data_IF_047355778465
#
_entry.id   IF_047355778465
#
_cell.length_a   1.000
_cell.length_b   1.000
_cell.length_c   1.000
_cell.angle_alpha   90.00
_cell.angle_beta   90.00
_cell.angle_gamma   90.00
#
_symmetry.space_group_name_H-M   'P 1'
#
loop_
_entity.id
_entity.type
_entity.pdbx_description
1 polymer ?
#
# COMPACT_ATOMS: atom_id res chain seq x y z
N UNK A 1 -0.99 -22.47 25.22
CA UNK A 1 -0.82 -21.68 23.80
C UNK A 1 0.29 -21.29 23.59
N UNK A 2 1.24 -21.67 22.17
CA UNK A 2 2.56 -21.32 21.87
C UNK A 2 2.82 -19.65 22.02
N UNK A 3 3.93 -19.58 22.48
CA UNK A 3 4.22 -17.94 23.04
C UNK A 3 3.81 -17.11 21.98
N UNK A 4 4.27 -17.24 20.66
CA UNK A 4 4.60 -17.00 19.26
C UNK A 4 2.55 -16.29 18.91
N UNK A 5 1.99 -17.95 19.05
CA UNK A 5 0.48 -17.54 19.18
C UNK A 5 -0.13 -16.50 20.09
N UNK A 6 -0.05 -16.47 21.20
CA UNK A 6 -0.53 -15.65 22.08
C UNK A 6 0.29 -14.21 21.87
N UNK A 7 1.18 -14.09 21.63
CA UNK A 7 1.41 -12.59 21.13
C UNK A 7 1.54 -11.82 19.33
N UNK A 8 1.19 -13.03 18.85
CA UNK A 8 0.63 -13.04 17.49
C UNK A 8 -0.92 -11.99 17.56
N UNK A 9 -1.68 -12.96 18.97
CA UNK A 9 -2.92 -12.68 18.69
C UNK A 9 -3.06 -11.41 19.53
N UNK A 10 -2.44 -10.83 20.80
CA UNK A 10 -2.50 -9.75 21.12
C UNK A 10 -2.34 -8.36 20.13
N UNK A 11 -1.01 -8.33 19.37
CA UNK A 11 -0.66 -7.66 18.59
C UNK A 11 -1.55 -7.45 17.11
N UNK A 12 -2.58 -8.71 16.74
CA UNK A 12 -3.94 -8.45 15.53
C UNK A 12 -4.65 -7.69 16.62
N UNK A 13 -5.08 -8.11 17.64
CA UNK A 13 -6.00 -7.28 18.46
C UNK A 13 -5.97 -5.94 18.68
N UNK A 14 -4.39 -5.79 19.18
CA UNK A 14 -4.38 -4.23 19.14
C UNK A 14 -4.18 -3.51 17.79
N UNK A 15 -3.79 -3.81 16.90
CA UNK A 15 -4.20 -3.44 15.51
C UNK A 15 -5.39 -3.44 14.78
N UNK A 16 -5.97 -4.22 15.07
CA UNK A 16 -7.69 -4.71 14.89
C UNK A 16 -8.36 -2.94 15.74
N UNK A 17 -8.26 -2.91 17.05
CA UNK A 17 -8.82 -1.87 17.73
C UNK A 17 -8.03 -0.34 17.48
N UNK A 18 -6.55 -0.62 16.67
CA UNK A 18 -6.48 1.20 16.13
C UNK A 18 -7.02 0.96 14.97
N UNK A 19 -7.35 0.09 14.02
CA UNK A 19 -7.77 -0.03 12.94
C UNK A 19 -9.25 1.04 12.68
N UNK A 20 -10.11 -0.09 13.51
CA UNK A 20 -11.82 0.25 13.95
C UNK A 20 -11.84 1.61 15.04
N UNK A 21 -11.09 1.81 15.61
CA UNK A 21 -11.44 3.31 16.77
C UNK A 21 -10.63 4.12 15.80
N UNK A 22 -9.74 4.28 15.79
CA UNK A 22 -8.95 5.26 14.71
C UNK A 22 -9.39 5.54 13.32
N UNK A 23 -9.99 4.94 12.76
CA UNK A 23 -10.54 5.21 11.36
C UNK A 23 -11.62 5.68 11.60
N UNK A 24 -12.60 5.21 12.57
CA UNK A 24 -13.39 5.94 12.86
C UNK A 24 -13.37 7.74 13.41
N UNK A 25 -12.94 7.89 14.74
CA UNK A 25 -12.35 8.97 15.33
C UNK A 25 -12.10 9.85 13.99
N UNK A 26 -10.98 9.85 13.27
CA UNK A 26 -10.73 10.46 12.74
C UNK A 26 -11.40 10.87 11.77
N UNK A 27 -12.17 9.95 10.77
CA UNK A 27 -13.01 10.03 9.60
C UNK A 27 -13.78 11.57 10.05
N UNK A 28 -14.80 10.75 11.67
CA UNK A 28 -16.12 11.66 12.13
C UNK A 28 -15.53 13.11 12.54
N UNK A 29 -14.01 13.18 13.19
CA UNK A 29 -13.24 14.38 13.46
C UNK A 29 -13.08 15.21 12.00
N UNK A 30 -12.50 14.73 10.93
CA UNK A 30 -11.74 15.48 10.02
C UNK A 30 -12.21 15.07 8.67
N UNK A 31 -13.43 14.59 8.41
CA UNK A 31 -13.99 14.50 7.10
C UNK A 31 -14.66 15.89 6.42
N UNK A 32 -15.31 16.48 6.99
CA UNK A 32 -15.96 17.94 7.13
C UNK A 32 -14.78 18.31 7.06
N UNK A 33 -14.18 18.80 7.74
CA UNK A 33 -12.84 19.80 7.62
C UNK A 33 -12.16 19.76 6.08
N UNK A 34 -11.85 18.64 5.92
CA UNK A 34 -11.70 17.63 4.59
C UNK A 34 -12.22 18.04 3.25
N UNK A 35 -13.50 18.24 3.09
CA UNK A 35 -14.60 18.83 2.20
C UNK A 35 -14.08 19.92 2.28
N UNK A 36 -14.09 20.84 3.54
CA UNK A 36 -14.53 22.17 3.27
C UNK A 36 -13.11 22.88 3.32
N UNK A 37 -12.07 22.43 3.13
CA UNK A 37 -11.05 22.96 2.50
C UNK A 37 -10.39 23.29 1.20
N UNK A 38 -10.21 25.24 1.38
CA UNK A 38 -9.86 24.97 -0.01
C UNK A 38 -8.98 24.56 -0.59
N UNK A 39 -9.17 23.66 -2.17
CA UNK A 39 -7.41 23.44 -2.38
C UNK A 39 -6.91 24.03 -3.26
N UNK A 40 -5.34 23.89 -2.69
CA UNK A 40 -4.21 24.02 -3.44
C UNK A 40 -4.14 24.00 -5.10
N UNK A 41 -4.84 22.78 -5.36
CA UNK A 41 -5.30 22.46 -7.14
C UNK A 41 -6.44 22.10 -7.33
N UNK A 42 -7.31 23.01 -8.42
CA UNK A 42 -8.87 22.24 -8.97
C UNK A 42 -8.86 20.87 -8.49
N UNK A 43 -9.94 20.16 -8.24
CA UNK A 43 -10.28 18.86 -7.77
C UNK A 43 -9.76 18.10 -7.08
N UNK A 44 -8.81 18.64 -5.85
CA UNK A 44 -8.58 17.61 -4.59
C UNK A 44 -9.62 17.53 -3.90
N UNK A 45 -10.60 18.39 -3.88
CA UNK A 45 -11.76 18.10 -3.25
C UNK A 45 -12.51 17.10 -3.20
N UNK A 46 -12.46 17.02 -4.66
CA UNK A 46 -13.11 15.43 -5.63
C UNK A 46 -12.71 14.63 -4.80
N UNK A 47 -11.36 14.44 -4.73
CA UNK A 47 -10.33 13.33 -3.84
C UNK A 47 -10.58 13.33 -2.53
N UNK A 48 -10.31 14.30 -1.91
CA UNK A 48 -11.17 14.36 -0.10
C UNK A 48 -12.46 13.86 -0.19
N UNK A 49 -13.45 14.16 -1.26
CA UNK A 49 -14.81 13.74 -0.75
C UNK A 49 -14.92 12.18 -1.24
N UNK A 50 -13.98 11.04 -2.18
CA UNK A 50 -14.34 10.57 -2.46
C UNK A 50 -13.75 9.32 -1.93
N UNK A 51 -11.89 9.75 -1.70
CA UNK A 51 -10.98 9.02 -1.36
C UNK A 51 -10.71 8.77 0.13
N UNK A 52 -11.43 9.91 1.15
CA UNK A 52 -11.36 9.75 2.53
C UNK A 52 -12.26 8.63 2.94
N UNK A 53 -13.74 8.67 2.52
CA UNK A 53 -14.54 7.86 2.73
C UNK A 53 -13.95 6.36 1.99
N UNK A 54 -13.30 6.39 1.10
CA UNK A 54 -12.91 5.02 0.25
C UNK A 54 -11.65 4.83 1.26
N UNK A 55 -10.70 4.87 1.21
CA UNK A 55 -9.63 4.79 2.94
C UNK A 55 -9.99 4.33 3.86
N UNK A 56 -10.81 4.66 4.41
CA UNK A 56 -11.39 4.79 6.21
C UNK A 56 -12.16 3.54 5.78
N UNK A 57 -12.63 3.22 4.66
CA UNK A 57 -13.26 1.76 4.45
C UNK A 57 -12.00 0.95 3.80
N UNK A 58 -11.20 0.84 3.64
CA UNK A 58 -10.12 -0.01 3.30
C UNK A 58 -9.18 -0.52 4.42
N UNK A 59 -9.29 0.58 5.74
CA UNK A 59 -8.84 0.80 6.63
C UNK A 59 -9.35 -0.25 7.92
N UNK A 60 -10.87 0.21 8.03
CA UNK A 60 -11.80 -0.92 8.48
C UNK A 60 -11.79 -1.54 8.20
N UNK A 61 -11.69 -2.28 6.69
CA UNK A 61 -11.43 -3.91 6.10
C UNK A 61 -10.12 -4.26 7.04
N UNK A 62 -9.04 -4.04 7.19
CA UNK A 62 -8.04 -4.07 7.43
C UNK A 62 -8.01 -4.72 9.40
N UNK A 63 -8.57 -3.66 9.70
CA UNK A 63 -9.39 -3.97 11.16
C UNK A 63 -9.73 -5.43 11.12
N UNK A 64 -10.59 -5.36 10.03
CA UNK A 64 -11.38 -6.75 10.19
C UNK A 64 -10.43 -8.12 9.83
N UNK A 65 -9.60 -7.97 8.85
CA UNK A 65 -8.65 -8.97 8.74
C UNK A 65 -7.61 -9.20 10.09
N UNK A 66 -7.39 -7.93 10.95
CA UNK A 66 -6.78 -8.09 12.01
C UNK A 66 -7.55 -9.01 13.20
N UNK A 67 -8.81 -8.63 13.06
CA UNK A 67 -9.31 -9.11 14.50
C UNK A 67 -9.69 -10.70 13.80
N UNK A 68 -10.08 -11.09 12.64
CA UNK A 68 -10.43 -12.29 12.06
C UNK A 68 -8.69 -13.32 12.72
N UNK A 69 -7.82 -12.71 12.25
CA UNK A 69 -6.57 -12.63 12.61
C UNK A 69 -6.21 -13.07 14.11
N UNK A 70 -6.88 -12.47 14.90
CA UNK A 70 -6.39 -12.76 16.57
C UNK A 70 -7.02 -13.61 17.02
N UNK A 71 -8.47 -14.26 16.63
CA UNK A 71 -8.66 -15.46 17.03
C UNK A 71 -8.37 -16.48 16.46
N UNK A 72 -7.87 -16.18 14.96
CA UNK A 72 -6.37 -17.30 13.98
C UNK A 72 -5.57 -17.45 14.69
N UNK A 73 -4.53 -16.98 15.78
CA UNK A 73 -3.70 -16.96 16.82
C UNK A 73 -3.64 -17.49 17.71
N UNK A 74 -5.19 -16.89 18.89
CA UNK A 74 -5.01 -17.55 19.72
C UNK A 74 -5.68 -19.04 19.72
N UNK A 75 -6.73 -19.76 18.30
CA UNK A 75 -7.08 -21.04 18.53
C UNK A 75 -5.63 -21.91 17.46
N UNK A 76 -4.86 -21.22 17.16
CA UNK A 76 -3.54 -21.71 17.00
C UNK A 76 -3.82 -22.39 14.91
N UNK A 77 -4.20 -21.19 14.34
CA UNK A 77 -4.58 -21.54 12.83
C UNK A 77 -3.11 -21.00 11.85
N UNK A 78 -3.27 -21.78 11.36
CA UNK A 78 -1.96 -21.66 10.02
C UNK A 78 -2.53 -20.32 9.44
N UNK A 79 -3.65 -20.27 9.33
CA UNK A 79 -4.20 -18.73 8.21
C UNK A 79 -3.99 -17.44 8.93
N UNK A 80 -3.67 -17.67 9.80
CA UNK A 80 -4.07 -16.25 11.34
C UNK A 80 -2.64 -15.38 10.53
N UNK A 81 -1.31 -15.68 9.96
CA UNK A 81 -0.38 -14.80 9.52
C UNK A 81 -0.83 -14.24 8.44
N UNK A 82 -1.03 -14.85 7.59
CA UNK A 82 -1.67 -14.89 6.06
C UNK A 82 -2.64 -13.62 6.20
N UNK A 83 -4.04 -13.68 7.24
CA UNK A 83 -4.72 -12.57 7.18
C UNK A 83 -4.39 -11.34 8.22
N UNK A 84 -3.52 -11.55 8.64
CA UNK A 84 -2.69 -10.70 9.34
C UNK A 84 -1.68 -9.53 8.34
N UNK A 85 -1.41 -10.29 7.64
CA UNK A 85 -0.34 -10.03 6.23
C UNK A 85 -0.98 -9.28 5.23
N UNK A 86 -2.35 -9.58 4.77
CA UNK A 86 -3.25 -8.76 4.17
C UNK A 86 -3.46 -7.62 4.93
N UNK A 87 -3.61 -7.99 6.05
CA UNK A 87 -4.29 -6.69 6.96
C UNK A 87 -3.54 -5.77 6.94
N UNK A 88 -2.42 -5.63 7.68
CA UNK A 88 -1.06 -4.43 6.85
C UNK A 88 -1.10 -3.97 5.87
N UNK A 89 -1.44 -5.01 4.80
CA UNK A 89 -1.06 -3.99 3.38
C UNK A 89 -2.07 -3.02 3.09
N UNK A 90 -3.17 -3.29 3.50
CA UNK A 90 -4.27 -2.55 3.36
C UNK A 90 -4.16 -1.26 4.55
N UNK A 91 -4.05 -1.52 5.95
CA UNK A 91 -4.04 -0.48 6.84
C UNK A 91 -2.81 0.47 6.53
N UNK A 92 -1.82 -0.09 5.88
CA UNK A 92 -0.70 0.87 5.58
C UNK A 92 -0.94 1.32 4.25
N UNK A 93 -1.62 1.28 3.33
CA UNK A 93 -2.18 2.11 2.45
C UNK A 93 -3.09 2.88 2.79
N UNK A 94 -4.03 2.74 3.62
CA UNK A 94 -5.43 3.35 3.93
C UNK A 94 -4.86 4.44 4.78
N UNK A 95 -3.50 4.32 5.53
CA UNK A 95 -3.27 4.91 7.04
C UNK A 95 -2.34 6.04 6.48
N UNK A 96 -1.80 5.75 5.09
CA UNK A 96 -0.55 6.77 4.36
C UNK A 96 -1.30 7.41 3.55
N UNK A 97 -1.89 7.22 2.70
CA UNK A 97 -2.27 7.98 1.33
C UNK A 97 -3.31 8.84 2.04
N UNK A 98 -4.18 8.81 2.72
CA UNK A 98 -4.99 9.74 3.42
C UNK A 98 -4.47 11.42 3.31
N UNK A 99 -3.12 11.39 3.92
CA UNK A 99 -2.39 12.40 4.09
C UNK A 99 -1.82 12.55 3.32
N UNK A 100 -1.94 12.86 2.13
CA UNK A 100 -1.07 13.08 0.92
C UNK A 100 -2.50 14.32 0.18
N UNK A 101 -3.37 13.85 -0.11
CA UNK A 101 -4.44 14.68 -0.22
C UNK A 101 -4.73 16.04 1.27
N UNK A 102 -5.05 15.75 2.22
CA UNK A 102 -4.75 16.13 3.08
C UNK A 102 -3.77 17.08 3.10
N UNK A 103 -2.22 17.10 3.60
CA UNK A 103 -1.44 18.07 2.74
C UNK A 103 -1.16 19.02 1.96
N UNK A 104 -2.14 18.41 1.39
CA UNK A 104 -2.11 19.03 -0.61
C UNK A 104 -3.17 20.50 -0.10
N UNK A 105 -4.00 19.82 0.33
CA UNK A 105 -5.13 20.86 0.90
C UNK A 105 -4.60 21.93 2.33
N UNK A 106 -3.28 21.74 2.55
CA UNK A 106 -3.05 22.64 3.85
C UNK A 106 -3.64 21.93 5.00
N UNK A 107 -4.09 21.02 5.19
CA UNK A 107 -4.31 20.10 6.66
C UNK A 107 -3.39 19.12 6.93
N UNK A 108 -3.20 19.08 8.13
CA UNK A 108 -2.03 18.24 8.78
C UNK A 108 -2.17 16.84 8.56
N UNK A 109 -1.11 15.92 8.06
CA UNK A 109 -1.48 14.92 8.09
C UNK A 109 -1.63 13.54 9.46
N UNK A 110 -2.83 13.74 9.53
CA UNK A 110 -3.22 13.21 10.75
C UNK A 110 -3.19 11.62 11.02
N UNK A 111 -3.04 10.90 9.80
CA UNK A 111 -3.42 9.71 9.61
C UNK A 111 -1.84 9.34 10.19
N UNK A 112 -0.97 9.69 10.05
CA UNK A 112 0.19 9.26 10.94
C UNK A 112 0.42 8.55 11.98
N UNK A 113 -1.25 9.18 12.47
CA UNK A 113 -1.11 8.46 13.87
C UNK A 113 -1.54 7.20 13.85
N UNK A 114 -2.29 6.85 12.53
CA UNK A 114 -2.52 5.65 12.58
C UNK A 114 -1.40 4.49 11.89
N UNK A 115 -0.73 5.85 10.99
CA UNK A 115 0.40 4.89 9.48
C UNK A 115 1.62 4.44 10.61
N UNK A 116 2.01 5.23 11.13
CA UNK A 116 3.70 5.16 12.15
C UNK A 116 3.08 3.73 12.90
N UNK A 117 2.11 3.52 14.15
CA UNK A 117 1.47 2.08 14.90
C UNK A 117 1.66 1.29 14.04
N UNK A 118 0.65 1.11 12.59
CA UNK A 118 1.02 0.03 11.43
C UNK A 118 2.35 -0.49 11.00
N UNK A 119 3.10 0.55 11.02
CA UNK A 119 4.63 0.14 10.16
C UNK A 119 5.44 -0.30 11.59
N UNK A 120 4.70 -0.05 13.00
CA UNK A 120 5.50 -0.78 13.62
C UNK A 120 5.34 -1.71 13.68
N UNK A 121 3.80 -2.47 13.79
CA UNK A 121 3.15 -3.71 13.68
C UNK A 121 3.72 -4.79 12.64
N UNK A 122 4.28 -4.02 11.54
CA UNK A 122 4.88 -4.59 10.14
C UNK A 122 6.11 -5.20 10.78
N UNK A 123 6.91 -5.01 11.09
CA UNK A 123 8.05 -5.05 11.56
C UNK A 123 8.22 -6.31 12.83
N UNK A 124 6.90 -6.12 13.73
CA UNK A 124 6.78 -7.19 14.72
C UNK A 124 5.58 -8.46 14.34
N UNK A 125 4.45 -8.02 13.51
CA UNK A 125 4.41 -9.30 12.93
C UNK A 125 5.29 -10.44 11.86
N UNK A 126 5.75 -9.67 10.81
CA UNK A 126 6.38 -10.83 10.18
C UNK A 126 7.96 -10.76 10.83
N UNK A 127 8.60 -10.17 11.32
CA UNK A 127 10.04 -10.47 11.43
C UNK A 127 10.03 -11.40 13.01
N UNK A 128 9.19 -10.93 14.24
CA UNK A 128 8.92 -11.72 15.55
C UNK A 128 7.70 -12.85 15.95
N UNK A 129 6.68 -12.25 15.08
CA UNK A 129 5.75 -13.36 15.30
C UNK A 129 6.37 -14.49 14.16
N UNK A 130 6.15 -13.71 12.51
CA UNK A 130 6.12 -14.81 11.37
C UNK A 130 7.51 -15.22 11.11
N UNK A 131 8.54 -15.34 11.66
CA UNK A 131 10.13 -15.48 12.10
C UNK A 131 10.13 -15.28 10.30
N UNK A 132 10.24 -14.11 9.35
CA UNK A 132 10.52 -13.55 8.37
C UNK A 132 12.01 -13.30 8.50
N UNK A 133 12.82 -13.53 7.23
CA UNK A 133 13.88 -13.33 7.40
C UNK A 133 14.23 -11.41 6.71
N UNK A 134 15.15 -10.84 7.55
CA UNK A 134 15.02 -9.43 7.33
C UNK A 134 14.86 -9.23 5.74
N UNK A 135 15.84 -10.10 4.77
CA UNK A 135 16.10 -9.54 3.59
C UNK A 135 14.31 -9.87 2.64
N UNK A 136 13.34 -11.00 2.99
CA UNK A 136 12.13 -10.87 2.72
C UNK A 136 11.13 -9.90 3.40
N UNK A 137 11.66 -9.33 4.51
CA UNK A 137 10.61 -7.96 5.14
C UNK A 137 11.52 -6.92 4.35
N UNK A 138 12.33 -6.55 4.10
CA UNK A 138 12.50 -5.13 2.48
C UNK A 138 12.19 -5.58 1.93
N UNK A 139 12.32 -6.48 1.35
CA UNK A 139 11.76 -6.58 -0.22
C UNK A 139 10.10 -6.45 -0.05
N UNK A 140 9.15 -7.17 0.69
CA UNK A 140 8.15 -6.92 1.17
C UNK A 140 7.72 -5.65 1.41
N UNK A 141 8.89 -4.42 1.89
CA UNK A 141 8.26 -3.56 2.20
C UNK A 141 8.35 -2.65 0.97
N UNK A 142 9.54 -2.55 0.32
CA UNK A 142 9.68 -1.95 -1.25
C UNK A 142 8.62 -2.57 -2.49
N UNK A 143 8.54 -4.08 -2.27
CA UNK A 143 7.23 -3.70 -3.16
C UNK A 143 6.17 -2.95 -2.77
N UNK A 144 5.38 -3.50 -1.32
CA UNK A 144 4.20 -2.49 -0.62
C UNK A 144 4.62 -1.08 -0.77
N UNK A 145 5.78 -0.38 -1.37
CA UNK A 145 6.00 0.94 -1.87
C UNK A 145 5.08 1.16 -3.17
N UNK A 146 5.93 0.01 -4.19
CA UNK A 146 5.34 0.28 -5.74
C UNK A 146 3.97 -0.45 -5.39
N UNK A 147 3.26 -0.90 -4.85
CA UNK A 147 2.27 -0.77 -4.22
C UNK A 147 1.13 0.56 -4.26
N UNK A 148 1.83 0.96 -3.03
CA UNK A 148 1.40 2.07 -2.31
C UNK A 148 1.36 3.65 -3.81
N UNK A 149 2.09 3.25 -4.18
CA UNK A 149 2.77 4.55 -5.66
C UNK A 149 1.90 4.10 -7.07
N UNK A 150 1.17 2.90 -7.44
CA UNK A 150 0.43 2.52 -8.40
C UNK A 150 -0.20 2.52 -8.26
N UNK A 151 -0.88 2.82 -6.89
CA UNK A 151 -2.53 3.58 -6.25
C UNK A 151 -2.32 4.72 -6.38
N UNK A 152 -1.31 5.19 -5.91
CA UNK A 152 -1.18 7.01 -6.24
C UNK A 152 -1.01 7.60 -7.66
N UNK A 153 -0.80 6.63 -8.42
CA UNK A 153 -0.65 6.85 -10.08
C UNK A 153 -2.35 6.95 -10.15
N UNK A 154 -2.59 5.76 -10.13
CA UNK A 154 -4.41 5.23 -10.49
C UNK A 154 -5.35 6.60 -9.96
N UNK A 155 -5.15 7.03 -8.52
CA UNK A 155 -6.10 7.79 -7.95
C UNK A 155 -5.67 9.24 -8.42
N UNK A 156 -4.67 9.86 -8.76
CA UNK A 156 -4.16 11.14 -9.13
C UNK A 156 -4.57 10.93 -11.10
N UNK A 157 -4.56 9.93 -11.52
CA UNK A 157 -4.85 10.26 -13.02
C UNK A 157 -6.56 9.90 -13.23
N UNK A 158 -7.18 9.16 -12.49
CA UNK A 158 -8.77 9.32 -12.21
C UNK A 158 -8.94 10.95 -11.81
N UNK A 159 -8.18 11.73 -10.83
CA UNK A 159 -8.36 12.89 -10.52
C UNK A 159 -8.42 14.25 -11.86
N UNK A 160 -7.26 13.51 -12.51
CA UNK A 160 -6.91 14.07 -13.56
C UNK A 160 -8.04 13.94 -14.85
N UNK A 161 -8.36 12.96 -14.91
CA UNK A 161 -9.33 12.68 -15.69
C UNK A 161 -10.84 13.71 -15.65
N UNK A 162 -11.14 13.88 -14.47
CA UNK A 162 -12.36 14.65 -14.09
C UNK A 162 -11.91 16.03 -13.67
N UNK A 163 -10.72 16.42 -13.81
CA UNK A 163 -10.25 17.90 -13.76
C UNK A 163 -9.80 18.74 -15.26
N UNK A 164 -8.96 17.79 -15.92
CA UNK A 164 -8.32 18.05 -16.86
C UNK A 164 -8.73 17.22 -18.65
N UNK A 165 -9.17 16.28 -18.14
CA UNK A 165 -9.77 15.35 -19.08
C UNK A 165 -8.41 15.24 -20.20
N UNK A 166 -7.55 15.03 -20.20
CA UNK A 166 -6.67 14.85 -20.84
C UNK A 166 -6.33 13.13 -21.25
N UNK A 167 -6.45 12.87 -22.60
CA UNK A 167 -6.63 11.19 -23.10
C UNK A 167 -5.59 10.75 -22.40
N UNK A 168 -4.51 10.92 -21.86
CA UNK A 168 -3.25 10.30 -21.65
C UNK A 168 -3.81 9.67 -20.46
N UNK A 169 -4.60 10.35 -19.58
CA UNK A 169 -4.86 9.66 -18.01
C UNK A 169 -5.98 8.87 -18.54
N UNK A 170 -7.02 8.87 -19.03
CA UNK A 170 -8.00 8.19 -19.94
C UNK A 170 -7.35 6.88 -20.04
N UNK A 171 -6.15 6.75 -21.10
CA UNK A 171 -5.80 5.41 -21.56
C UNK A 171 -5.20 4.44 -20.49
N UNK A 172 -4.07 5.13 -19.91
CA UNK A 172 -3.47 4.52 -18.62
C UNK A 172 -4.13 4.53 -17.35
N UNK A 173 -5.35 4.67 -16.85
CA UNK A 173 -5.70 4.72 -15.46
C UNK A 173 -6.15 3.63 -14.81
N UNK A 174 -6.49 2.86 -15.81
CA UNK A 174 -6.79 1.28 -15.79
C UNK A 174 -6.16 0.25 -15.47
N UNK A 175 -4.46 0.70 -15.96
CA UNK A 175 -3.32 0.22 -15.63
C UNK A 175 -2.93 0.22 -14.40
N UNK A 176 -2.31 0.94 -14.18
CA UNK A 176 -2.23 1.42 -12.57
C UNK A 176 -2.88 0.81 -11.55
N UNK A 177 -4.04 0.55 -11.63
CA UNK A 177 -4.98 -0.26 -10.81
C UNK A 177 -4.78 -1.78 -11.01
N UNK A 178 -4.22 -2.25 -12.10
CA UNK A 178 -4.11 -3.89 -12.35
C UNK A 178 -2.11 -3.81 -11.82
N UNK A 179 -1.19 -2.93 -11.78
CA UNK A 179 0.03 -2.99 -11.21
C UNK A 179 0.09 -2.91 -9.82
N UNK A 180 -1.07 -2.12 -9.45
CA UNK A 180 -1.31 -1.92 -7.66
C UNK A 180 -1.98 -3.81 -7.33
N UNK A 181 -2.49 -3.66 -7.74
CA UNK A 181 -3.03 -4.86 -7.28
C UNK A 181 -2.27 -6.71 -7.20
N UNK A 182 -1.58 -6.40 -8.24
CA UNK A 182 -0.42 -7.48 -8.95
C UNK A 182 0.94 -7.12 -7.95
N UNK A 183 1.01 -5.70 -7.65
CA UNK A 183 2.26 -5.64 -6.51
C UNK A 183 1.24 -5.89 -4.87
N UNK A 184 0.38 -5.63 -4.78
CA UNK A 184 -0.47 -6.18 -3.52
C UNK A 184 -0.23 -7.51 -3.25
N UNK A 185 -0.81 -8.40 -4.03
CA UNK A 185 -0.48 -9.62 -4.44
C UNK A 185 0.89 -10.16 -4.27
N UNK A 186 1.83 -9.52 -4.75
CA UNK A 186 3.50 -10.14 -4.76
C UNK A 186 4.01 -9.66 -3.41
N UNK A 187 3.39 -8.61 -2.69
CA UNK A 187 3.82 -8.21 -1.61
C UNK A 187 3.24 -9.39 -0.49
N UNK A 188 1.85 -9.16 -0.39
CA UNK A 188 1.77 -11.23 0.65
C UNK A 188 2.52 -12.16 -0.10
N UNK A 189 2.23 -12.79 -0.93
CA UNK A 189 3.06 -13.62 -1.61
C UNK A 189 4.38 -14.20 -1.15
N UNK A 190 5.29 -12.84 -0.82
CA UNK A 190 6.33 -12.91 -0.83
C UNK A 190 6.92 -12.85 0.71
N UNK A 191 6.18 -12.31 1.51
CA UNK A 191 6.31 -13.25 3.19
C UNK A 191 5.55 -14.37 3.66
N UNK A 192 4.82 -14.85 2.89
CA UNK A 192 3.34 -16.03 3.44
C UNK A 192 4.47 -17.15 3.14
N UNK A 193 4.86 -17.31 1.38
CA UNK A 193 5.25 -18.09 0.66
C UNK A 193 5.84 -17.83 -0.64
N UNK A 194 7.12 -17.36 -0.54
CA UNK A 194 7.73 -17.10 -1.52
C UNK A 194 7.63 -18.34 -2.76
N UNK A 195 7.27 -18.42 -4.22
CA UNK A 195 7.12 -19.02 -4.81
C UNK A 195 7.73 -18.51 -6.81
N UNK A 196 8.17 -19.05 -7.40
CA UNK A 196 9.18 -18.57 -8.52
C UNK A 196 7.91 -18.02 -9.48
N UNK A 197 6.47 -18.23 -9.39
CA UNK A 197 5.40 -17.50 -10.31
C UNK A 197 5.33 -16.09 -9.98
N UNK A 198 5.67 -15.75 -8.25
CA UNK A 198 5.74 -14.28 -8.18
C UNK A 198 6.73 -13.16 -9.04
N UNK A 199 7.74 -14.17 -9.44
CA UNK A 199 8.81 -13.76 -10.25
C UNK A 199 7.56 -12.69 -11.72
N UNK A 200 7.12 -13.83 -12.47
CA UNK A 200 6.41 -12.64 -13.95
C UNK A 200 5.32 -12.04 -13.21
N UNK A 201 4.35 -12.48 -11.97
CA UNK A 201 3.67 -11.47 -11.62
C UNK A 201 4.46 -10.09 -10.88
N UNK A 202 5.43 -9.99 -10.80
CA UNK A 202 6.04 -9.03 -10.16
C UNK A 202 6.81 -7.89 -11.25
N UNK A 203 7.24 -8.61 -12.58
CA UNK A 203 7.97 -8.36 -13.66
C UNK A 203 6.59 -7.50 -14.86
N UNK A 204 5.44 -8.44 -14.66
CA UNK A 204 3.95 -7.78 -15.24
C UNK A 204 3.57 -6.59 -14.23
N UNK A 205 3.50 -6.60 -13.46
CA UNK A 205 3.14 -5.17 -12.50
C UNK A 205 4.19 -4.47 -12.43
N UNK A 206 5.63 -4.27 -12.82
CA UNK A 206 6.48 -3.70 -12.62
C UNK A 206 6.92 -3.17 -14.32
N UNK A 207 6.91 -4.00 -15.00
CA UNK A 207 6.48 -3.51 -16.81
C UNK A 207 5.38 -2.69 -16.79
N UNK A 208 4.50 -3.16 -16.64
CA UNK A 208 3.13 -2.44 -16.84
C UNK A 208 3.30 -0.70 -16.14
N UNK A 209 3.99 -0.58 -15.07
CA UNK A 209 4.25 0.82 -14.59
C UNK A 209 5.32 1.19 -15.02
N UNK A 210 6.14 0.67 -15.28
CA UNK A 210 7.35 1.27 -16.57
C UNK A 210 6.73 2.27 -17.53
N UNK A 211 5.98 1.05 -18.39
CA UNK A 211 4.98 2.00 -19.56
C UNK A 211 4.21 2.83 -19.16
N UNK A 212 3.48 2.77 -18.49
CA UNK A 212 2.61 3.73 -18.61
C UNK A 212 2.93 5.22 -17.49
N UNK A 213 3.56 4.93 -16.53
CA UNK A 213 4.08 5.59 -15.12
C UNK A 213 5.11 6.81 -16.24
N UNK A 214 6.13 6.40 -16.58
CA UNK A 214 7.27 7.03 -17.28
C UNK A 214 6.77 8.00 -18.29
N UNK A 215 5.51 7.86 -18.92
CA UNK A 215 5.50 9.07 -20.07
C UNK A 215 4.27 10.01 -19.32
N UNK A 216 3.71 9.38 -18.44
CA UNK A 216 2.89 10.54 -17.32
C UNK A 216 3.50 11.23 -17.05
N UNK A 217 4.86 10.66 -15.68
CA UNK A 217 5.86 11.33 -15.06
C UNK A 217 6.21 12.71 -15.71
N UNK A 218 6.68 11.90 -17.45
CA UNK A 218 7.32 12.87 -18.43
C UNK A 218 6.14 13.90 -18.73
N UNK A 219 5.28 14.01 -18.86
CA UNK A 219 4.38 14.92 -19.24
C UNK A 219 4.18 16.16 -18.36
N UNK A 220 3.67 15.19 -17.29
CA UNK A 220 3.19 16.27 -16.21
C UNK A 220 4.28 17.01 -15.32
N UNK A 221 5.56 16.24 -15.32
CA UNK A 221 6.83 17.03 -15.21
C UNK A 221 6.83 18.27 -15.87
N UNK A 222 6.66 18.50 -17.13
CA UNK A 222 7.12 19.29 -18.25
C UNK A 222 5.61 20.31 -18.15
N UNK A 223 4.45 19.67 -18.02
CA UNK A 223 3.75 20.44 -18.08
C UNK A 223 3.57 21.71 -16.53
N UNK A 224 4.27 21.49 -15.39
CA UNK A 224 4.36 21.65 -14.08
C UNK A 224 5.69 22.45 -14.24
N UNK A 225 6.40 22.35 -14.82
CA UNK A 225 7.70 22.59 -14.35
C UNK A 225 8.50 22.38 -13.53
N UNK A 226 8.35 20.87 -12.91
CA UNK A 226 8.77 21.18 -11.57
C UNK A 226 8.65 19.27 -11.41
N UNK A 227 9.61 18.73 -10.36
CA UNK A 227 9.33 17.24 -10.44
C UNK A 227 8.09 16.67 -10.29
N UNK A 228 7.54 15.43 -10.84
CA UNK A 228 6.34 14.92 -10.91
C UNK A 228 6.82 13.51 -9.98
N UNK A 229 5.20 13.70 -9.21
CA UNK A 229 4.84 12.85 -7.98
C UNK A 229 4.68 11.42 -8.75
N UNK A 230 4.42 12.06 -9.97
CA UNK A 230 3.82 10.42 -10.88
C UNK A 230 5.15 9.36 -11.13
N UNK A 231 6.68 9.91 -11.23
CA UNK A 231 7.60 9.46 -11.03
C UNK A 231 7.53 8.20 -10.11
N UNK A 232 7.58 8.57 -8.71
CA UNK A 232 7.44 7.34 -7.76
C UNK A 232 7.42 6.28 -7.99
N UNK A 233 6.27 5.91 -9.07
CA UNK A 233 5.92 4.82 -9.16
C UNK A 233 6.85 4.01 -10.40
N UNK A 234 6.62 4.11 -11.29
CA UNK A 234 8.17 3.52 -12.55
C UNK A 234 9.51 3.68 -11.38
N UNK A 235 9.77 4.56 -10.80
CA UNK A 235 11.24 4.93 -10.50
C UNK A 235 11.34 3.51 -9.29
N UNK A 236 10.68 3.46 -8.26
CA UNK A 236 10.18 1.75 -7.65
C UNK A 236 10.02 0.86 -8.32
N UNK A 237 9.34 0.46 -9.34
CA UNK A 237 8.96 -0.42 -10.33
C UNK A 237 10.49 -0.78 -11.29
N UNK A 238 10.86 0.33 -11.47
CA UNK A 238 12.55 0.16 -12.06
C UNK A 238 13.26 -0.82 -10.90
N UNK A 239 13.44 -0.52 -9.89
CA UNK A 239 14.40 -0.96 -8.62
C UNK A 239 13.42 -2.30 -9.05
N UNK A 240 12.54 -2.39 -8.26
CA UNK A 240 11.98 -3.80 -8.01
C UNK A 240 12.42 -4.73 -9.28
N UNK A 241 11.93 -4.39 -11.20
CA UNK A 241 12.31 -4.69 -12.08
C UNK A 241 13.52 -5.52 -11.97
N UNK A 242 14.73 -4.40 -11.99
CA UNK A 242 16.05 -4.65 -11.81
C UNK A 242 16.44 -6.37 -10.82
N UNK A 243 15.97 -5.47 -9.89
CA UNK A 243 16.06 -6.72 -8.62
C UNK A 243 15.48 -8.29 -9.37
N UNK A 244 14.50 -8.06 -9.97
CA UNK A 244 14.00 -9.35 -10.03
C UNK A 244 14.33 -9.93 -11.18
N UNK A 245 14.98 -9.32 -12.50
CA UNK A 245 15.81 -9.92 -13.22
C UNK A 245 17.06 -10.25 -13.06
N UNK A 246 17.44 -9.65 -11.94
CA UNK A 246 19.24 -10.00 -11.97
C UNK A 246 19.37 -11.16 -11.66
N UNK A 247 20.22 -12.21 -11.84
CA UNK A 247 20.34 -13.60 -11.68
C UNK A 247 20.44 -13.96 -10.35
N UNK A 248 19.82 -14.97 -9.56
CA UNK A 248 19.37 -15.68 -8.39
C UNK A 248 19.28 -14.56 -6.73
N UNK A 249 18.86 -12.88 -7.55
CA UNK A 249 18.49 -11.92 -5.96
C UNK A 249 17.41 -12.93 -5.67
N UNK A 250 16.59 -13.05 -6.66
CA UNK A 250 14.93 -13.13 -5.94
C UNK A 250 15.39 -14.03 -4.82
N UNK A 251 15.78 -15.44 -5.37
CA UNK A 251 16.10 -16.77 -4.52
C UNK A 251 16.56 -16.58 -3.26
N UNK A 252 17.83 -15.84 -3.16
CA UNK A 252 18.56 -15.46 -2.28
C UNK A 252 17.63 -14.33 -1.56
N UNK A 253 17.04 -13.63 -1.70
CA UNK A 253 16.60 -12.81 -0.97
C UNK A 253 15.07 -13.41 -0.48
N UNK A 254 14.77 -14.29 -0.94
CA UNK A 254 13.45 -15.07 -0.35
C UNK A 254 13.98 -16.29 0.43
N UNK A 255 15.37 -16.76 0.20
CA UNK A 255 15.49 -18.58 0.84
C UNK A 255 15.10 -19.39 -0.14
N UNK A 256 14.38 -19.57 -1.39
CA UNK A 256 13.96 -20.36 -2.35
C UNK A 256 15.31 -21.22 -2.72
N UNK A 257 15.46 -22.26 -2.20
CA UNK A 257 16.45 -23.17 -2.99
C UNK A 257 16.11 -23.14 -4.50
N UNK A 258 17.92 -23.11 -5.11
CA UNK A 258 18.06 -22.94 -6.49
C UNK A 258 17.91 -24.76 -6.82
N UNK A 259 16.63 -24.48 -7.85
CA UNK A 259 16.07 -25.56 -8.40
C UNK A 259 16.75 -25.56 -10.00
#
# INVERSE_FOLDING_TARGET
MEKKNLWGGIFASVAALIGLIGHFVLFFQWYVAGMSAESAEPGCEILLKFLHPGLANVGILAAVFFAVSAYGFFTSKSWALLLSTIGIVLALLASWFINVPFMAAGLPPIYFTLFVPYLLFYFLMLKWIGGVSWARVLLALGSGMAYIFCFMNGVSSTSRIVTVGAPLFVLVVGLHWFAMIGWAVFTVGVVIKPKSWLIPLGLVSGMIELFVGFPLAFETGLQLGRFSLFSLAPISCLILVVLLIWPNIFQRLTCLAKK
#
